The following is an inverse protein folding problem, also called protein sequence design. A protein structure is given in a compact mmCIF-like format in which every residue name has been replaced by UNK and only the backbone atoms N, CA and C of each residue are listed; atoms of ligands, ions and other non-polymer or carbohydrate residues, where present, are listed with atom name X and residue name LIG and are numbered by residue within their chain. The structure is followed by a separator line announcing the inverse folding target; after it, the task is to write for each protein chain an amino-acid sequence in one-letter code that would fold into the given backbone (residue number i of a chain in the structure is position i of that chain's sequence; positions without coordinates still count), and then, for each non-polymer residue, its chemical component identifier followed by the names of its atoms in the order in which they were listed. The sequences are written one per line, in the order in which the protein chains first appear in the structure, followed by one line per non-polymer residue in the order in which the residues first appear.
data_IF_464092129737
#
_entry.id   IF_464092129737
#
_cell.length_a   1.000
_cell.length_b   1.000
_cell.length_c   1.000
_cell.angle_alpha   90.00
_cell.angle_beta   90.00
_cell.angle_gamma   90.00
#
_symmetry.space_group_name_H-M   'P 1'
#
loop_
_entity.id
_entity.type
_entity.pdbx_description
1 polymer ?
#
# COMPACT_ATOMS: atom_id res chain seq x y z
N UNK A 1 10.47 -25.43 5.43
CA UNK A 1 9.69 -24.07 4.59
C UNK A 1 8.14 -25.41 4.53
N UNK A 2 7.43 -24.16 4.75
CA UNK A 2 5.71 -24.96 4.58
C UNK A 2 5.62 -25.32 3.22
N UNK A 3 4.72 -26.46 2.96
CA UNK A 3 4.73 -26.81 1.42
C UNK A 3 3.42 -25.67 1.27
N UNK A 4 3.46 -24.89 -0.15
CA UNK A 4 2.63 -23.74 -0.30
C UNK A 4 1.66 -24.55 -0.80
N UNK A 5 0.50 -24.25 -0.33
CA UNK A 5 -0.78 -25.25 -0.84
C UNK A 5 -1.27 -24.28 -2.30
N UNK A 6 -1.97 -25.30 -3.01
CA UNK A 6 -2.63 -25.26 -4.16
C UNK A 6 -3.79 -24.04 -4.17
N UNK A 7 -4.23 -23.69 -3.22
CA UNK A 7 -4.86 -22.60 -3.13
C UNK A 7 -3.98 -21.50 -3.05
N UNK A 8 -2.96 -21.12 -2.52
CA UNK A 8 -2.16 -20.32 -2.32
C UNK A 8 -1.64 -19.87 -3.62
N UNK A 9 -1.13 -20.70 -4.36
CA UNK A 9 -0.23 -20.85 -5.70
C UNK A 9 -1.19 -20.09 -6.75
N UNK A 10 -2.62 -20.50 -6.66
CA UNK A 10 -3.86 -20.04 -7.79
C UNK A 10 -3.65 -18.27 -7.39
N UNK A 11 -3.92 -18.11 -5.91
CA UNK A 11 -3.80 -16.63 -5.67
C UNK A 11 -2.73 -16.11 -6.38
N UNK A 12 -1.70 -16.06 -5.36
CA UNK A 12 -0.25 -15.67 -6.01
C UNK A 12 -0.63 -15.14 -8.13
N UNK A 13 -0.22 -16.57 -8.51
CA UNK A 13 -0.26 -16.66 -9.66
C UNK A 13 -1.96 -15.77 -10.43
N UNK A 14 -2.53 -15.78 -9.97
CA UNK A 14 -3.99 -14.75 -10.45
C UNK A 14 -3.43 -13.45 -10.01
N UNK A 15 -2.62 -12.95 -8.54
CA UNK A 15 -2.48 -11.49 -8.57
C UNK A 15 -1.23 -10.80 -9.59
N UNK A 16 -0.51 -12.10 -10.01
CA UNK A 16 0.66 -11.38 -10.91
C UNK A 16 -0.31 -11.15 -12.59
N UNK A 17 -0.70 -12.09 -12.38
CA UNK A 17 -1.53 -11.70 -13.81
C UNK A 17 -2.56 -10.48 -13.94
N UNK A 18 -3.28 -11.12 -12.76
CA UNK A 18 -4.35 -9.44 -12.78
C UNK A 18 -3.52 -8.29 -12.62
N UNK A 19 -2.17 -7.74 -11.98
CA UNK A 19 -1.68 -6.81 -11.69
C UNK A 19 -1.06 -6.72 -13.04
N UNK A 20 -0.40 -7.34 -13.88
CA UNK A 20 -0.10 -7.13 -14.87
C UNK A 20 -1.15 -7.04 -16.20
N UNK A 21 -2.29 -7.52 -16.69
CA UNK A 21 -2.86 -7.65 -17.82
C UNK A 21 -4.48 -6.75 -17.52
N UNK A 22 -4.55 -6.92 -16.05
CA UNK A 22 -5.73 -6.43 -15.65
C UNK A 22 -6.87 -7.34 -15.55
N UNK A 23 -8.05 -7.51 -14.64
CA UNK A 23 -8.66 -8.23 -14.03
C UNK A 23 -9.30 -8.61 -14.67
N UNK A 24 -10.13 -7.87 -16.18
CA UNK A 24 -11.27 -8.28 -16.98
C UNK A 24 -10.37 -9.22 -18.01
N UNK A 25 -9.38 -8.71 -18.83
CA UNK A 25 -8.24 -9.51 -19.66
C UNK A 25 -7.83 -11.08 -19.13
N UNK A 26 -7.69 -11.62 -17.97
CA UNK A 26 -6.98 -12.56 -17.92
C UNK A 26 -8.69 -13.77 -17.42
N UNK A 27 -8.20 -14.84 -17.54
CA UNK A 27 -8.99 -15.95 -17.82
C UNK A 27 -8.81 -17.34 -16.74
N UNK A 28 -9.69 -17.48 -16.14
CA UNK A 28 -9.27 -18.97 -15.54
C UNK A 28 -8.12 -20.10 -16.01
N UNK A 29 -8.48 -20.25 -17.35
CA UNK A 29 -7.43 -20.87 -17.78
C UNK A 29 -6.09 -20.30 -18.24
N UNK A 30 -5.56 -19.04 -18.18
CA UNK A 30 -4.45 -18.33 -17.94
C UNK A 30 -3.86 -18.63 -17.03
N UNK A 31 -5.10 -18.74 -15.84
CA UNK A 31 -4.51 -18.65 -14.14
C UNK A 31 -4.36 -20.71 -13.84
N UNK A 32 -4.79 -21.25 -14.94
CA UNK A 32 -4.66 -23.00 -14.79
C UNK A 32 -3.23 -23.43 -15.25
N UNK A 33 -2.82 -22.79 -16.52
CA UNK A 33 -1.83 -22.47 -17.56
C UNK A 33 -0.69 -22.53 -16.69
N UNK A 34 -0.74 -21.27 -16.16
CA UNK A 34 0.69 -21.01 -15.29
C UNK A 34 0.79 -21.46 -14.03
N UNK A 35 -0.07 -22.04 -13.25
CA UNK A 35 0.11 -22.90 -12.38
C UNK A 35 0.45 -24.27 -12.20
N UNK A 36 0.04 -24.56 -13.77
CA UNK A 36 0.06 -25.82 -14.55
C UNK A 36 -0.96 -27.25 -14.04
N UNK A 37 -2.02 -26.68 -13.51
CA UNK A 37 -3.59 -27.47 -13.20
C UNK A 37 -4.45 -27.12 -14.17
N UNK A 38 -5.54 -28.35 -13.39
CA UNK A 38 -7.07 -28.51 -14.07
C UNK A 38 -7.75 -27.11 -13.54
N UNK A 39 -9.09 -26.94 -14.67
CA UNK A 39 -9.99 -25.93 -13.95
C UNK A 39 -10.33 -26.25 -13.17
N UNK A 40 -10.57 -27.95 -13.20
CA UNK A 40 -11.81 -28.27 -12.03
C UNK A 40 -10.86 -28.29 -10.85
N UNK A 41 -9.09 -28.34 -11.18
CA UNK A 41 -8.73 -28.02 -9.49
C UNK A 41 -8.89 -26.50 -9.02
N UNK A 42 -9.36 -25.44 -10.22
CA UNK A 42 -9.71 -24.16 -9.59
C UNK A 42 -10.29 -24.30 -8.91
N UNK A 43 -11.75 -24.97 -9.70
CA UNK A 43 -12.93 -24.57 -9.02
C UNK A 43 -13.50 -25.50 -8.08
N UNK A 44 -12.15 -26.33 -7.72
CA UNK A 44 -12.50 -26.81 -6.23
C UNK A 44 -11.99 -25.70 -5.06
N UNK A 45 -11.26 -25.02 -5.53
CA UNK A 45 -11.11 -24.12 -4.34
C UNK A 45 -11.70 -22.44 -3.94
N UNK A 46 -11.95 -21.98 -5.72
CA UNK A 46 -13.12 -20.91 -5.72
C UNK A 46 -13.76 -21.21 -6.67
N UNK A 47 -15.30 -20.07 -6.38
CA UNK A 47 -16.12 -20.77 -7.41
C UNK A 47 -16.20 -20.06 -8.60
N UNK A 48 -15.50 -19.21 -8.74
CA UNK A 48 -15.13 -18.80 -9.79
C UNK A 48 -14.58 -17.67 -10.28
N UNK A 49 -13.87 -16.91 -10.96
CA UNK A 49 -12.56 -15.57 -11.10
C UNK A 49 -12.92 -14.18 -10.00
N UNK A 50 -13.97 -13.88 -9.45
CA UNK A 50 -14.58 -12.88 -8.72
C UNK A 50 -13.93 -13.71 -7.24
N UNK A 51 -14.31 -15.14 -6.69
CA UNK A 51 -14.15 -15.28 -5.82
C UNK A 51 -12.72 -15.30 -5.45
N UNK A 52 -12.06 -15.29 -6.62
CA UNK A 52 -10.13 -15.25 -6.23
C UNK A 52 -10.10 -13.61 -5.91
N UNK A 53 -10.76 -12.31 -7.24
CA UNK A 53 -10.54 -11.39 -6.54
C UNK A 53 -10.67 -10.83 -4.86
N UNK A 54 -11.67 -11.42 -4.30
CA UNK A 54 -12.42 -11.42 -3.08
C UNK A 54 -11.32 -11.49 -2.02
N UNK A 55 -11.15 -12.65 -2.33
CA UNK A 55 -10.08 -13.37 -1.02
C UNK A 55 -8.49 -12.66 -1.28
N UNK A 56 -8.10 -12.49 -2.48
CA UNK A 56 -6.76 -11.38 -2.47
C UNK A 56 -7.03 -9.81 -2.15
N UNK A 57 -8.42 -9.39 -2.35
CA UNK A 57 -8.96 -8.11 -1.65
C UNK A 57 -8.68 -8.37 0.19
N UNK A 58 -10.01 -9.09 0.68
CA UNK A 58 -9.70 -9.11 2.04
C UNK A 58 -8.54 -9.46 2.64
N UNK A 59 -7.19 -10.34 1.99
CA UNK A 59 -6.25 -10.15 2.31
C UNK A 59 -5.33 -8.86 2.24
N UNK A 60 -5.62 -8.15 1.10
CA UNK A 60 -4.86 -6.72 1.12
C UNK A 60 -5.76 -6.04 2.68
N UNK A 61 -6.83 -5.86 2.55
CA UNK A 61 -7.49 -5.03 3.58
C UNK A 61 -7.00 -5.25 4.90
N UNK A 62 -6.95 -6.93 5.39
CA UNK A 62 -6.02 -7.27 6.73
C UNK A 62 -5.11 -6.67 6.15
N UNK A 63 -4.31 -6.67 5.59
CA UNK A 63 -2.82 -6.43 5.36
C UNK A 63 -2.32 -4.81 5.82
N UNK A 64 -3.70 -4.27 5.35
CA UNK A 64 -3.74 -2.62 5.46
C UNK A 64 -4.44 -2.43 6.57
N UNK A 65 -5.27 -2.78 6.89
CA UNK A 65 -5.60 -2.50 8.52
C UNK A 65 -4.72 -2.96 9.51
N UNK A 66 -3.87 -3.74 9.49
CA UNK A 66 -3.05 -4.02 10.76
C UNK A 66 -2.06 -3.23 10.31
N UNK A 67 -1.28 -2.57 9.16
CA UNK A 67 -0.40 -1.67 9.28
C UNK A 67 -0.94 -0.41 9.35
N UNK A 68 -2.18 0.04 9.64
CA UNK A 68 -2.74 1.38 10.20
C UNK A 68 -2.81 1.14 11.77
N UNK A 69 -2.75 -0.03 12.31
CA UNK A 69 -2.83 0.01 13.67
C UNK A 69 -1.46 -0.13 14.39
N UNK A 70 0.07 -1.02 13.15
CA UNK A 70 1.18 -0.55 13.68
C UNK A 70 1.36 0.87 13.45
N UNK A 71 0.72 1.59 13.19
CA UNK A 71 1.12 2.63 12.54
C UNK A 71 0.99 3.49 13.75
N UNK A 72 -0.63 3.29 14.44
CA UNK A 72 -1.19 4.41 15.26
C UNK A 72 -0.32 3.69 16.71
N UNK A 73 0.04 2.43 16.89
CA UNK A 73 0.60 2.06 17.84
C UNK A 73 2.24 3.02 18.19
N UNK A 74 2.95 2.70 17.06
CA UNK A 74 4.16 3.58 16.86
C UNK A 74 4.33 4.89 17.44
N UNK A 75 2.70 5.71 16.50
CA UNK A 75 2.47 7.06 17.16
C UNK A 75 2.13 7.42 18.13
N UNK A 76 1.60 6.66 19.18
CA UNK A 76 1.52 6.99 20.65
C UNK A 76 1.75 7.79 21.48
N UNK A 77 2.91 7.32 21.89
CA UNK A 77 3.87 8.23 22.44
C UNK A 77 4.68 9.41 21.31
N UNK A 78 4.65 10.35 21.21
CA UNK A 78 5.69 11.27 20.13
C UNK A 78 6.00 12.51 21.33
N UNK A 79 5.90 12.10 22.28
CA UNK A 79 7.29 13.14 23.33
C UNK A 79 8.36 13.26 23.06
N UNK A 80 9.30 13.84 22.48
CA UNK A 80 10.98 13.88 22.15
C UNK A 80 10.78 13.13 20.97
N UNK A 81 9.79 12.92 20.19
CA UNK A 81 10.06 12.36 18.90
C UNK A 81 11.01 13.43 18.11
N UNK A 82 11.71 13.34 17.34
CA UNK A 82 12.87 13.87 16.31
C UNK A 82 12.26 13.21 15.14
N UNK A 83 13.04 13.61 14.03
CA UNK A 83 13.50 13.80 12.79
C UNK A 83 13.77 12.48 11.82
N UNK A 84 14.87 11.49 12.97
CA UNK A 84 15.32 10.05 12.80
C UNK A 84 13.58 9.14 13.42
N UNK A 85 13.27 9.73 14.69
CA UNK A 85 11.93 8.77 14.54
C UNK A 85 10.78 8.72 13.83
N UNK A 86 10.55 9.74 12.99
CA UNK A 86 9.57 9.77 11.88
C UNK A 86 9.92 9.11 10.90
N UNK A 87 11.65 9.28 10.26
CA UNK A 87 12.14 8.27 9.13
C UNK A 87 11.66 7.16 9.48
N UNK A 88 12.02 6.30 10.70
CA UNK A 88 12.13 5.03 10.61
C UNK A 88 10.92 4.60 10.99
N UNK A 89 9.91 5.06 11.64
CA UNK A 89 8.30 5.04 11.39
C UNK A 89 8.01 4.91 9.93
N UNK A 90 8.10 5.51 9.21
CA UNK A 90 8.04 5.82 7.67
C UNK A 90 8.57 4.85 6.84
N UNK A 91 9.37 4.28 6.94
CA UNK A 91 10.85 3.31 6.55
C UNK A 91 9.44 2.15 6.82
N UNK A 92 9.49 1.52 7.92
CA UNK A 92 8.59 0.44 8.24
C UNK A 92 7.24 0.56 7.61
N UNK A 93 6.28 1.34 7.09
CA UNK A 93 5.41 1.90 6.10
C UNK A 93 6.07 1.20 5.13
N UNK A 94 6.95 2.27 4.94
CA UNK A 94 7.42 1.75 2.90
C UNK A 94 7.67 0.41 2.51
N UNK A 95 8.44 0.00 3.68
CA UNK A 95 9.09 -1.23 3.58
C UNK A 95 7.68 -2.59 3.49
N UNK A 96 7.39 -2.60 4.79
CA UNK A 96 6.09 -3.52 4.52
C UNK A 96 4.46 -3.58 3.98
N UNK A 97 4.68 -2.16 3.63
CA UNK A 97 3.33 -2.00 3.24
C UNK A 97 3.48 -1.60 1.71
N UNK A 98 4.07 -0.54 1.18
CA UNK A 98 4.10 0.00 -0.42
C UNK A 98 4.94 -0.59 -0.97
N UNK A 99 6.40 -1.14 -0.73
CA UNK A 99 7.57 -2.01 -0.91
C UNK A 99 7.08 -3.64 -1.07
N UNK A 100 6.23 -3.74 -0.11
CA UNK A 100 5.97 -5.88 -0.06
C UNK A 100 5.10 -6.27 -1.45
N UNK A 101 5.62 -7.08 -1.56
CA UNK A 101 5.38 -7.77 -2.95
C UNK A 101 4.11 -8.13 -3.38
N UNK A 102 3.39 -8.57 -2.46
CA UNK A 102 1.76 -8.91 -2.11
C UNK A 102 0.83 -7.84 -2.36
N UNK A 103 1.22 -6.06 -1.38
CA UNK A 103 0.97 -5.56 -1.38
C UNK A 103 0.69 -4.25 -2.68
N UNK A 104 1.89 -3.92 -2.76
CA UNK A 104 2.55 -3.26 -4.27
C UNK A 104 1.70 -3.73 -5.14
N UNK A 105 1.32 -5.28 -6.19
CA UNK A 105 1.02 -5.84 -6.77
C UNK A 105 -0.74 -5.52 -6.70
N UNK A 106 -1.00 -5.74 -5.48
CA UNK A 106 -2.76 -5.83 -5.62
C UNK A 106 -3.24 -4.49 -5.43
N UNK A 107 -2.66 -3.06 -5.17
CA UNK A 107 -2.58 -1.76 -5.66
C UNK A 107 -2.55 -1.41 -7.06
N UNK A 108 -1.42 -2.07 -7.71
CA UNK A 108 -1.24 -1.82 -9.09
C UNK A 108 -2.55 -2.72 -9.56
N UNK A 109 -3.25 -3.28 -9.21
CA UNK A 109 -4.17 -4.10 -9.79
C UNK A 109 -5.86 -3.25 -9.12
N UNK A 110 -5.39 -2.51 -8.04
CA UNK A 110 -7.05 -1.60 -8.01
C UNK A 110 -6.31 -0.58 -8.82
N UNK A 111 -5.59 -0.04 -9.27
CA UNK A 111 -4.80 1.68 -9.76
C UNK A 111 -5.17 1.49 -11.63
N UNK A 112 -4.96 -0.10 -12.24
CA UNK A 112 -5.91 -0.12 -13.38
C UNK A 112 -7.26 -0.52 -13.20
N UNK A 113 -7.54 -0.82 -12.60
CA UNK A 113 -9.18 -1.60 -12.73
C UNK A 113 -10.44 -0.45 -11.98
N UNK A 114 -9.61 0.70 -10.88
CA UNK A 114 -10.68 1.49 -10.44
C UNK A 114 -11.50 2.40 -11.19
N UNK A 115 -10.94 2.88 -12.93
CA UNK A 115 -11.62 3.42 -13.61
C UNK A 115 -12.74 2.53 -14.47
N UNK A 116 -13.01 1.23 -14.22
CA UNK A 116 -13.94 0.78 -14.99
C UNK A 116 -14.62 -0.20 -13.99
N UNK A 117 -14.84 -0.41 -12.50
CA UNK A 117 -15.15 -0.65 -11.57
C UNK A 117 -15.47 0.17 -10.52
N UNK A 118 -16.73 0.30 -9.85
CA UNK A 118 -16.89 1.16 -8.49
C UNK A 118 -16.49 0.64 -7.59
N UNK A 119 -16.69 -0.48 -7.34
CA UNK A 119 -16.05 -1.48 -6.03
C UNK A 119 -14.78 -1.34 -6.05
N UNK A 120 -14.10 -1.09 -6.96
CA UNK A 120 -12.51 -1.16 -6.62
C UNK A 120 -12.05 0.13 -6.77
N UNK A 121 -12.88 1.18 -7.85
CA UNK A 121 -12.79 2.72 -7.22
C UNK A 121 -12.79 3.02 -6.07
N UNK A 122 -14.01 2.28 -5.20
CA UNK A 122 -14.36 3.16 -3.51
C UNK A 122 -12.99 2.12 -2.60
N UNK A 123 -12.31 1.24 -2.83
CA UNK A 123 -11.29 0.90 -1.86
C UNK A 123 -9.96 1.19 -2.36
N UNK A 124 -9.78 1.69 -4.06
CA UNK A 124 -8.38 2.60 -4.02
C UNK A 124 -8.46 3.92 -3.33
N UNK A 125 -9.43 4.73 -3.51
CA UNK A 125 -9.98 5.54 -2.67
C UNK A 125 -9.76 5.47 -1.32
N UNK A 126 -10.27 4.62 -0.48
CA UNK A 126 -9.64 4.47 0.89
C UNK A 126 -8.62 4.24 1.11
N UNK A 127 -7.82 3.24 0.50
CA UNK A 127 -6.66 3.04 0.82
C UNK A 127 -5.28 3.67 0.33
N UNK A 128 -5.72 4.36 -0.74
CA UNK A 128 -4.77 5.06 -1.20
C UNK A 128 -4.86 6.78 -1.32
N UNK A 129 -6.39 7.21 -0.34
CA UNK A 129 -6.16 8.55 0.17
C UNK A 129 -6.74 8.79 1.27
N UNK A 130 -8.21 8.27 1.63
CA UNK A 130 -8.70 8.45 2.60
C UNK A 130 -8.10 7.83 3.99
N UNK A 131 -7.89 6.79 4.00
CA UNK A 131 -7.08 6.33 5.41
C UNK A 131 -5.17 7.23 5.92
N UNK A 132 -5.01 7.35 4.39
CA UNK A 132 -3.65 7.74 4.93
C UNK A 132 -3.74 9.29 5.16
N UNK A 133 -4.50 10.46 4.64
CA UNK A 133 -4.93 11.42 4.55
C UNK A 133 -5.34 11.59 6.73
N UNK A 134 -6.19 10.35 6.69
CA UNK A 134 -7.35 10.96 7.82
C UNK A 134 -6.42 10.67 9.23
N UNK A 135 -5.18 9.63 8.88
CA UNK A 135 -3.79 8.99 9.90
C UNK A 135 -2.97 10.28 9.98
N UNK A 136 -2.42 11.09 8.95
CA UNK A 136 -1.58 11.74 8.61
C UNK A 136 -2.26 13.10 9.85
N UNK A 137 -3.39 13.00 9.42
CA UNK A 137 -4.12 14.42 9.97
C UNK A 137 -4.15 14.71 11.43
N UNK A 138 -4.51 13.22 12.32
CA UNK A 138 -4.43 13.02 13.36
C UNK A 138 -2.78 13.00 13.68
N UNK A 139 -2.21 12.42 13.30
CA UNK A 139 -0.76 12.81 13.76
C UNK A 139 0.24 14.19 13.47
N UNK A 140 -0.74 14.75 13.15
CA UNK A 140 -0.22 16.23 13.03
C UNK A 140 -0.66 17.02 13.74
N UNK A 141 -2.06 16.74 14.37
CA UNK A 141 -2.81 17.09 15.80
C UNK A 141 -2.17 17.41 16.83
N UNK A 142 -1.76 15.66 16.72
CA UNK A 142 -0.95 15.25 17.93
C UNK A 142 0.62 16.13 18.47
N UNK A 143 1.19 16.32 17.25
CA UNK A 143 2.41 16.65 16.81
C UNK A 143 2.48 17.87 17.54
N UNK A 144 0.82 19.25 17.06
CA UNK A 144 1.08 20.02 17.40
C UNK A 144 0.42 20.15 19.42
N UNK A 145 -0.33 19.34 19.74
CA UNK A 145 -0.65 19.54 21.04
C UNK A 145 0.54 19.72 21.64
N UNK A 146 1.41 18.41 21.21
CA UNK A 146 3.05 17.91 22.02
C UNK A 146 3.68 19.46 22.10
N UNK A 147 3.22 20.50 20.94
CA UNK A 147 4.17 21.54 20.96
C UNK A 147 5.44 21.08 19.76
N UNK A 148 5.65 20.01 19.40
CA UNK A 148 6.61 19.39 18.61
C UNK A 148 6.78 20.09 17.20
N UNK A 149 5.50 20.77 16.76
CA UNK A 149 5.34 21.61 15.17
C UNK A 149 4.50 22.53 15.84
N UNK A 150 3.97 23.48 14.78
CA UNK A 150 3.70 24.87 15.08
C UNK A 150 2.66 24.37 13.63
N UNK A 151 1.67 24.31 13.34
CA UNK A 151 0.09 24.00 12.29
C UNK A 151 -1.35 24.55 13.07
N UNK A 152 -1.76 25.11 12.21
CA UNK A 152 -2.94 26.02 12.37
C UNK A 152 -3.81 24.76 11.58
N UNK A 153 -3.79 24.28 10.37
CA UNK A 153 -4.15 22.99 10.05
C UNK A 153 -3.72 22.05 9.58
N UNK A 154 -3.95 20.92 10.54
CA UNK A 154 -3.88 19.55 10.27
C UNK A 154 -3.93 18.82 9.27
N UNK A 155 -5.16 18.83 8.33
CA UNK A 155 -5.32 18.30 7.36
C UNK A 155 -5.07 18.86 6.02
N UNK A 156 -4.86 20.07 5.62
CA UNK A 156 -3.87 20.77 5.13
C UNK A 156 -2.33 20.10 5.11
N UNK A 157 -1.90 20.09 5.94
CA UNK A 157 -0.26 19.60 6.43
C UNK A 157 -0.50 18.32 5.98
N UNK A 158 -1.33 17.50 6.25
CA UNK A 158 -1.36 16.18 6.09
C UNK A 158 -1.26 15.58 4.11
N UNK A 159 -2.14 16.79 3.55
CA UNK A 159 -2.18 16.48 1.78
C UNK A 159 -0.58 17.32 2.25
N UNK A 160 0.02 18.40 2.31
CA UNK A 160 1.11 18.91 2.30
C UNK A 160 2.48 17.50 2.16
N UNK A 161 1.94 16.96 2.95
CA UNK A 161 3.01 15.59 3.35
C UNK A 161 2.73 14.67 2.57
N UNK A 162 1.49 14.07 2.48
CA UNK A 162 1.30 12.79 1.57
C UNK A 162 1.54 12.34 -0.01
N UNK A 163 1.66 14.04 -0.19
CA UNK A 163 0.96 14.28 -1.77
C UNK A 163 2.42 13.70 -2.71
N UNK A 164 3.84 14.26 -2.41
CA UNK A 164 4.56 13.53 -2.47
C UNK A 164 4.64 12.33 -2.54
N UNK A 165 4.58 11.85 -1.55
CA UNK A 165 4.76 9.95 -1.25
C UNK A 165 3.69 9.46 -2.36
N UNK A 166 2.40 10.24 -2.44
CA UNK A 166 2.17 9.26 -3.65
C UNK A 166 2.47 9.84 -4.82
N UNK A 167 2.57 10.68 -5.38
CA UNK A 167 3.30 11.17 -6.55
C UNK A 167 4.88 10.28 -6.37
N UNK A 168 5.68 10.00 -5.89
CA UNK A 168 6.81 9.37 -5.81
C UNK A 168 5.81 7.23 -5.54
N UNK A 169 4.93 6.92 -4.64
CA UNK A 169 4.50 5.71 -5.31
C UNK A 169 3.88 5.55 -6.77
N UNK A 170 3.35 6.24 -7.26
CA UNK A 170 3.06 6.42 -8.92
C UNK A 170 4.14 6.11 -9.45
N UNK A 171 4.72 7.28 -9.76
CA UNK A 171 6.21 7.27 -10.84
C UNK A 171 7.22 5.98 -10.04
N UNK A 172 7.43 5.88 -8.91
CA UNK A 172 8.85 4.44 -9.48
C UNK A 172 7.61 3.05 -8.96
N UNK A 173 7.19 2.58 -8.13
CA UNK A 173 6.80 1.36 -7.26
C UNK A 173 5.16 1.10 -8.51
N UNK A 174 4.80 1.67 -8.98
CA UNK A 174 3.54 0.97 -9.69
C UNK A 174 4.00 2.00 -11.34
N UNK A 175 4.45 2.17 -11.74
CA UNK A 175 4.84 1.98 -12.66
C UNK A 175 5.62 1.43 -13.41
N UNK A 176 5.10 0.10 -13.50
CA UNK A 176 5.44 -1.59 -14.08
C UNK A 176 6.27 -2.43 -13.13
N UNK A 177 7.00 -3.85 -13.09
CA UNK A 177 7.35 -4.48 -11.78
C UNK A 177 8.44 -3.90 -11.24
N UNK A 178 8.46 -4.11 -10.05
CA UNK A 178 8.75 -3.91 -8.75
C UNK A 178 10.36 -4.15 -8.41
N UNK A 179 11.50 -3.44 -8.89
CA UNK A 179 13.03 -3.07 -9.04
C UNK A 179 13.34 -2.68 -8.03
N UNK A 180 14.70 -3.51 -7.57
CA UNK A 180 15.25 -2.71 -6.30
C UNK A 180 16.05 -1.19 -6.73
N UNK A 181 16.30 -1.23 -8.16
CA UNK A 181 16.58 0.40 -8.49
C UNK A 181 15.17 1.03 -8.45
N UNK A 182 14.10 0.57 -8.48
CA UNK A 182 12.83 1.53 -8.51
C UNK A 182 12.94 1.61 -7.18
N UNK A 183 12.98 0.86 -5.97
CA UNK A 183 12.78 0.89 -4.47
C UNK A 183 13.75 2.02 -3.90
N UNK A 184 15.00 1.65 -4.51
CA UNK A 184 16.23 3.15 -3.68
C UNK A 184 15.94 4.36 -4.58
N UNK A 185 15.46 3.95 -5.56
CA UNK A 185 15.05 5.54 -6.00
C UNK A 185 14.08 6.13 -5.16
N UNK A 186 13.00 5.37 -5.25
CA UNK A 186 11.91 5.67 -4.31
C UNK A 186 12.25 6.15 -2.66
N UNK A 187 13.11 5.39 -2.02
CA UNK A 187 13.47 6.02 -1.12
C UNK A 187 14.42 6.83 -0.71
N UNK A 188 15.02 7.05 -1.66
CA UNK A 188 16.23 8.42 -2.02
C UNK A 188 15.12 9.57 -2.10
N UNK A 189 14.00 10.01 -2.58
CA UNK A 189 13.47 11.06 -2.93
C UNK A 189 12.47 11.15 -1.36
N UNK A 190 11.78 9.76 -1.02
CA UNK A 190 10.69 9.95 0.17
C UNK A 190 12.21 10.37 1.64
N UNK A 191 12.76 9.81 1.13
CA UNK A 191 14.01 10.38 2.69
C UNK A 191 14.25 11.75 2.44
N UNK A 192 14.47 12.36 1.34
CA UNK A 192 14.63 13.56 0.84
C UNK A 192 13.40 14.74 1.53
N UNK A 193 12.65 13.81 1.15
CA UNK A 193 10.89 15.21 1.27
C UNK A 193 10.58 14.55 2.83
N UNK A 194 10.95 13.56 3.41
CA UNK A 194 10.44 13.31 4.84
C UNK A 194 11.28 14.51 5.64
N UNK A 195 12.65 14.48 5.87
CA UNK A 195 13.47 15.02 6.17
C UNK A 195 13.67 16.94 6.20
N UNK A 196 12.96 17.13 4.86
CA UNK A 196 12.82 18.53 4.51
C UNK A 196 11.12 19.22 5.03
N UNK A 197 10.93 18.52 5.12
CA UNK A 197 8.81 18.69 5.84
C UNK A 197 8.96 19.04 7.11
N UNK A 198 10.15 17.67 7.83
CA UNK A 198 9.74 18.17 9.41
C UNK A 198 11.04 19.34 10.26
N UNK A 199 11.98 19.40 8.82
CA UNK A 199 12.81 20.78 9.03
C UNK A 199 11.95 21.85 8.46
N UNK A 200 11.00 22.21 7.93
CA UNK A 200 10.42 23.40 7.91
C UNK A 200 8.99 23.00 8.56
N UNK A 201 8.63 22.10 9.01
CA UNK A 201 7.93 22.21 10.44
C UNK A 201 8.38 22.75 11.69
N UNK A 202 9.86 22.91 12.20
CA UNK A 202 10.72 22.99 12.87
C UNK A 202 11.08 21.88 13.81
N UNK A 203 10.84 20.68 13.46
CA UNK A 203 11.47 19.37 14.07
C UNK A 203 12.85 19.64 13.85
N UNK A 204 13.26 19.28 14.94
CA UNK A 204 14.99 19.04 14.55
C UNK A 204 15.54 17.64 14.80
#
# INVERSE_FOLDING_TARGET
MAEETTKQKILDVALELFAKDGYTSVSIRDICGQVGIKESTVYYHFENKRAIFEALSLRFQAMATDMMRRLDEAMADVNGADTSFFSTVSDAFFENYLMDDFCNRFIRLMSLEQMTSEEVQQLYSKWMFDEPLRFQSRIFEKLTEAGIISASDSEYLAVKYYSPIFLFTQRYLLSGPLTEEKKTAFRSEIDRHISQFFMECGVR
#
